data_IF_562378809792
#
_entry.id   IF_562378809792
#
_cell.length_a   1.000
_cell.length_b   1.000
_cell.length_c   1.000
_cell.angle_alpha   90.00
_cell.angle_beta   90.00
_cell.angle_gamma   90.00
#
_symmetry.space_group_name_H-M   'P 1'
#
loop_
_entity.id
_entity.type
_entity.pdbx_description
1 polymer ?
#
# COMPACT_ATOMS: atom_id res chain seq x y z
N UNK A 1 4.31 -10.47 -3.77
CA UNK A 1 3.60 -10.24 -2.24
C UNK A 1 5.29 -10.86 -1.64
N UNK A 2 5.81 -12.24 -2.40
CA UNK A 2 6.94 -12.72 -1.53
C UNK A 2 8.03 -11.60 -1.89
N UNK A 3 8.27 -10.95 -3.03
CA UNK A 3 9.43 -10.15 -2.98
C UNK A 3 8.94 -8.66 -1.85
N UNK A 4 8.09 -8.28 -1.67
CA UNK A 4 7.65 -7.37 -0.55
C UNK A 4 8.18 -7.60 0.74
N UNK A 5 7.49 -8.82 0.68
CA UNK A 5 7.96 -9.33 2.29
C UNK A 5 9.75 -9.64 2.29
N UNK A 6 10.05 -9.86 1.40
CA UNK A 6 11.83 -10.33 1.50
C UNK A 6 12.30 -8.45 1.30
N UNK A 7 11.91 -7.87 0.68
CA UNK A 7 12.34 -6.52 1.11
C UNK A 7 12.38 -6.24 2.66
N UNK A 8 10.92 -6.09 3.06
CA UNK A 8 11.05 -5.80 4.02
C UNK A 8 12.09 -6.38 5.43
N UNK A 9 12.27 -7.66 4.94
CA UNK A 9 12.79 -8.43 6.05
C UNK A 9 14.41 -8.26 5.98
N UNK A 10 14.82 -7.63 4.76
CA UNK A 10 16.15 -7.44 4.17
C UNK A 10 16.36 -5.66 5.46
N UNK A 11 15.59 -4.79 5.07
CA UNK A 11 15.85 -4.04 5.90
C UNK A 11 15.45 -3.91 7.37
N UNK A 12 15.12 -4.76 7.55
CA UNK A 12 14.86 -5.40 9.41
C UNK A 12 16.28 -5.83 10.30
N UNK A 13 16.75 -7.00 9.40
CA UNK A 13 18.15 -7.31 9.47
C UNK A 13 19.14 -7.50 8.42
N UNK A 14 20.28 -7.05 9.35
CA UNK A 14 21.52 -6.46 8.55
C UNK A 14 21.88 -8.02 8.29
N UNK A 15 22.71 -7.74 7.19
CA UNK A 15 23.41 -8.89 6.12
C UNK A 15 22.95 -10.17 5.79
N UNK A 16 21.57 -10.07 5.85
CA UNK A 16 21.00 -10.83 5.26
C UNK A 16 20.70 -11.42 3.93
N UNK A 17 20.61 -13.19 3.20
CA UNK A 17 21.26 -13.79 2.42
C UNK A 17 19.51 -14.06 1.85
N UNK A 18 19.29 -14.04 0.76
CA UNK A 18 17.90 -14.01 -0.15
C UNK A 18 17.49 -15.18 0.21
N UNK A 19 18.48 -16.67 0.13
CA UNK A 19 17.96 -18.03 0.40
C UNK A 19 17.28 -18.25 1.83
N UNK A 20 18.50 -17.57 2.85
CA UNK A 20 17.67 -17.67 3.75
C UNK A 20 16.13 -17.27 4.15
N UNK A 21 16.03 -16.01 3.74
CA UNK A 21 14.92 -15.24 3.32
C UNK A 21 13.71 -15.98 3.44
N UNK A 22 13.88 -16.60 2.06
CA UNK A 22 13.09 -17.40 1.30
C UNK A 22 12.70 -18.36 2.05
N UNK A 23 13.80 -19.38 2.58
CA UNK A 23 13.85 -20.45 3.15
C UNK A 23 12.54 -20.20 4.74
N UNK A 24 13.24 -18.96 5.47
CA UNK A 24 12.36 -18.69 6.61
C UNK A 24 10.77 -18.34 6.03
N UNK A 25 10.43 -17.28 5.20
CA UNK A 25 9.38 -17.30 4.86
C UNK A 25 8.68 -18.69 4.34
N UNK A 26 9.19 -19.51 3.51
CA UNK A 26 8.40 -20.98 3.20
C UNK A 26 8.34 -21.24 4.64
N UNK A 27 9.67 -21.65 5.28
CA UNK A 27 8.74 -22.87 6.71
C UNK A 27 8.13 -22.13 7.85
N UNK A 28 7.81 -20.92 7.80
CA UNK A 28 6.64 -19.89 8.09
C UNK A 28 5.64 -20.15 7.84
N UNK A 29 5.46 -19.73 6.95
CA UNK A 29 4.07 -19.53 5.91
C UNK A 29 3.73 -21.38 5.73
N UNK A 30 4.24 -22.07 4.96
CA UNK A 30 4.09 -23.57 5.21
C UNK A 30 3.83 -24.17 6.50
N UNK A 31 4.53 -23.94 7.53
CA UNK A 31 4.39 -25.09 9.06
C UNK A 31 3.09 -24.47 9.14
N UNK A 32 2.39 -23.29 9.67
CA UNK A 32 1.05 -23.20 10.36
C UNK A 32 -0.35 -23.57 9.01
N UNK A 33 0.37 -23.33 7.67
CA UNK A 33 -0.79 -24.06 6.39
C UNK A 33 -0.91 -25.69 6.95
N UNK A 34 0.57 -26.56 6.87
CA UNK A 34 0.59 -27.79 6.73
C UNK A 34 -0.21 -28.31 7.94
N UNK A 35 0.42 -27.96 9.02
CA UNK A 35 -0.27 -27.89 10.34
C UNK A 35 -1.87 -27.56 11.08
N UNK A 36 -2.04 -26.57 10.51
CA UNK A 36 -2.89 -25.93 11.35
C UNK A 36 -4.68 -26.10 10.33
N UNK A 37 -4.65 -26.66 8.94
CA UNK A 37 -5.38 -26.75 7.82
C UNK A 37 -5.90 -25.50 8.16
N UNK A 38 -7.33 -25.57 6.99
CA UNK A 38 -8.53 -24.56 6.38
C UNK A 38 -8.51 -23.99 7.65
N UNK A 39 -9.25 -24.35 8.63
CA UNK A 39 -9.75 -23.28 9.39
C UNK A 39 -8.75 -22.79 10.42
N UNK A 40 -7.28 -23.29 10.63
CA UNK A 40 -6.56 -22.23 11.77
C UNK A 40 -6.15 -21.26 10.84
N UNK A 41 -5.68 -21.70 9.27
CA UNK A 41 -5.16 -20.71 8.09
C UNK A 41 -6.36 -19.04 8.20
N UNK A 42 -7.54 -19.18 8.69
CA UNK A 42 -8.72 -18.83 8.47
C UNK A 42 -8.25 -17.44 9.96
N UNK A 43 -8.40 -18.48 11.15
CA UNK A 43 -7.94 -17.47 12.39
C UNK A 43 -7.22 -16.50 12.31
N UNK A 44 -5.75 -17.21 11.59
CA UNK A 44 -4.33 -16.78 11.66
C UNK A 44 -4.65 -15.61 10.50
N UNK A 45 -5.16 -15.62 9.58
CA UNK A 45 -5.48 -14.07 8.81
C UNK A 45 -6.52 -12.99 9.01
N UNK A 46 -7.49 -13.34 10.34
CA UNK A 46 -8.37 -12.20 10.79
C UNK A 46 -7.10 -11.62 11.70
N UNK A 47 -6.19 -12.37 12.40
CA UNK A 47 -5.25 -11.53 13.02
C UNK A 47 -4.05 -10.88 12.63
N UNK A 48 -3.81 -11.66 11.14
CA UNK A 48 -2.33 -10.74 10.87
C UNK A 48 -3.52 -9.34 10.45
N UNK A 49 -4.28 -9.91 9.80
CA UNK A 49 -5.35 -8.62 9.15
C UNK A 49 -5.53 -7.99 10.00
N UNK A 50 -6.13 -8.29 11.70
CA UNK A 50 -5.85 -6.95 12.00
C UNK A 50 -4.64 -6.02 12.74
N UNK A 51 -3.42 -6.82 12.77
CA UNK A 51 -2.30 -6.61 13.11
C UNK A 51 -2.12 -5.49 11.93
N UNK A 52 -1.70 -5.39 10.73
CA UNK A 52 -1.89 -4.81 9.59
C UNK A 52 -2.93 -3.72 9.65
N UNK A 53 -3.94 -3.85 10.55
CA UNK A 53 -4.49 -2.40 10.04
C UNK A 53 -4.42 -1.74 11.75
N UNK A 54 -3.58 -2.14 12.52
CA UNK A 54 -2.62 -1.17 13.48
C UNK A 54 -1.84 -0.40 13.20
N UNK A 55 -0.62 -1.53 12.72
CA UNK A 55 0.14 -1.25 11.97
C UNK A 55 0.39 0.32 11.27
N UNK A 56 -0.81 0.13 10.24
CA UNK A 56 -1.54 1.26 8.93
C UNK A 56 -2.00 2.42 10.21
N UNK A 57 -2.51 1.98 11.03
CA UNK A 57 -2.99 3.13 11.74
C UNK A 57 -2.13 4.11 12.39
N UNK A 58 -1.20 3.24 13.10
CA UNK A 58 0.01 3.96 13.83
C UNK A 58 1.02 4.85 12.97
N UNK A 59 1.21 4.08 11.72
CA UNK A 59 1.98 4.67 10.53
C UNK A 59 1.16 5.98 9.55
N UNK A 60 -0.05 6.02 9.76
CA UNK A 60 -0.97 7.48 9.60
C UNK A 60 -0.83 8.33 10.56
N UNK A 61 -0.92 8.02 11.24
CA UNK A 61 -1.13 8.84 12.50
C UNK A 61 1.01 9.39 13.16
N UNK A 62 1.71 8.96 12.90
CA UNK A 62 3.06 9.42 13.20
C UNK A 62 3.61 10.01 11.74
N UNK A 63 3.02 9.87 10.48
CA UNK A 63 3.53 10.48 9.66
C UNK A 63 2.59 11.62 9.25
N UNK A 64 0.99 11.36 9.38
CA UNK A 64 0.15 12.45 8.98
C UNK A 64 0.08 13.57 9.71
N UNK A 65 -0.35 13.11 11.20
CA UNK A 65 -0.74 14.17 12.59
C UNK A 65 0.42 14.37 13.30
N UNK A 66 1.75 13.27 13.93
CA UNK A 66 2.30 13.60 14.34
C UNK A 66 3.86 13.23 13.86
N UNK A 67 4.25 14.09 12.70
CA UNK A 67 5.81 14.06 12.17
C UNK A 67 6.63 14.92 12.79
N UNK A 68 7.66 13.89 12.79
CA UNK A 68 9.09 14.46 13.17
C UNK A 68 8.88 16.18 12.78
N UNK A 69 9.74 17.00 13.52
CA UNK A 69 9.87 17.93 13.55
C UNK A 69 10.63 18.75 11.92
N UNK A 70 11.59 17.85 11.88
CA UNK A 70 12.79 17.47 10.56
C UNK A 70 11.48 17.46 9.13
N UNK A 71 10.72 16.59 9.22
CA UNK A 71 9.77 15.85 8.31
C UNK A 71 8.43 16.75 7.81
N UNK A 72 8.18 17.73 9.12
CA UNK A 72 6.78 18.56 9.43
C UNK A 72 6.47 19.53 8.33
N UNK A 73 7.65 19.85 7.76
CA UNK A 73 7.45 21.27 6.27
C UNK A 73 7.16 21.04 5.67
N UNK A 74 7.86 18.89 5.00
CA UNK A 74 7.08 18.27 4.09
C UNK A 74 6.35 17.55 4.04
N UNK A 75 5.32 17.07 5.38
CA UNK A 75 4.56 16.57 5.51
C UNK A 75 2.56 17.46 5.71
N UNK A 76 3.01 18.65 5.78
CA UNK A 76 1.88 19.55 5.16
C UNK A 76 1.01 20.20 4.11
N UNK A 77 -0.46 19.56 4.28
CA UNK A 77 -1.49 20.18 3.33
C UNK A 77 -0.87 21.15 2.40
N UNK A 78 -0.46 22.08 2.82
CA UNK A 78 -0.07 23.67 2.25
C UNK A 78 1.25 23.15 1.50
N UNK A 79 2.36 22.58 1.67
CA UNK A 79 3.21 21.92 1.06
C UNK A 79 3.14 21.18 -0.08
N UNK A 80 1.81 20.13 0.45
CA UNK A 80 1.88 19.37 -0.59
C UNK A 80 0.71 19.91 -2.01
N UNK A 81 0.19 21.25 -1.67
CA UNK A 81 -0.74 21.39 -2.98
C UNK A 81 0.23 22.92 -3.61
N UNK A 82 1.48 22.99 -2.94
CA UNK A 82 2.55 23.94 -3.34
C UNK A 82 3.13 23.22 -3.96
N UNK A 83 3.60 22.05 -4.10
CA UNK A 83 4.63 21.24 -4.42
C UNK A 83 4.01 20.32 -5.78
N UNK A 84 2.31 20.05 -5.73
CA UNK A 84 1.46 19.22 -6.62
C UNK A 84 1.45 20.50 -7.83
N UNK A 85 1.47 22.04 -7.36
CA UNK A 85 1.19 23.20 -8.20
C UNK A 85 2.21 23.49 -9.09
N UNK A 86 3.63 23.24 -8.68
CA UNK A 86 4.96 23.70 -9.26
C UNK A 86 5.55 22.38 -10.27
N UNK A 87 5.18 21.34 -9.49
CA UNK A 87 5.43 20.11 -10.57
C UNK A 87 4.77 19.93 -11.88
N UNK A 88 5.53 19.92 -12.84
CA UNK A 88 4.72 19.94 -14.27
C UNK A 88 4.31 18.43 -14.44
N UNK A 89 3.18 18.33 -14.51
CA UNK A 89 1.95 16.87 -14.80
C UNK A 89 2.25 16.36 -16.30
N UNK A 90 2.21 15.30 -16.37
CA UNK A 90 2.14 14.40 -17.75
C UNK A 90 1.76 14.91 -18.82
N UNK A 91 1.83 14.63 -20.34
CA UNK A 91 1.56 15.62 -21.30
C UNK A 91 0.20 14.81 -21.61
N UNK A 92 -0.70 16.09 -21.95
CA UNK A 92 -2.29 15.74 -22.01
C UNK A 92 -2.57 15.98 -20.52
N UNK A 93 -2.62 16.31 -19.68
CA UNK A 93 -2.81 17.08 -18.52
C UNK A 93 -3.83 18.08 -18.81
N UNK A 94 -4.93 18.53 -18.02
CA UNK A 94 -5.36 20.06 -18.46
C UNK A 94 -4.43 20.62 -17.50
N UNK A 95 -3.59 22.12 -18.08
CA UNK A 95 -3.01 23.09 -17.61
C UNK A 95 -1.59 22.30 -17.50
N UNK A 96 -0.95 21.43 -17.42
CA UNK A 96 0.41 20.45 -16.92
C UNK A 96 0.28 20.68 -15.89
N UNK A 97 -1.07 20.44 -15.30
CA UNK A 97 -0.97 20.42 -13.88
C UNK A 97 -1.38 18.86 -13.00
N UNK A 98 -0.82 18.19 -12.21
CA UNK A 98 -1.13 16.71 -11.67
C UNK A 98 -2.14 17.14 -10.95
N UNK A 99 -2.67 18.14 -10.66
CA UNK A 99 -3.77 18.11 -9.61
C UNK A 99 -5.17 17.46 -9.93
N UNK A 100 -5.23 17.96 -11.96
CA UNK A 100 -6.11 17.39 -12.76
C UNK A 100 -6.58 16.04 -13.50
N UNK A 101 -5.63 15.10 -13.51
CA UNK A 101 -5.81 13.66 -13.34
C UNK A 101 -6.64 13.62 -14.55
N UNK A 102 -6.25 14.34 -15.85
CA UNK A 102 -6.97 13.90 -16.70
C UNK A 102 -5.89 13.27 -17.79
N UNK A 103 -4.74 12.42 -17.39
CA UNK A 103 -3.62 12.32 -18.36
C UNK A 103 -4.71 11.16 -19.33
N UNK A 104 -4.16 11.02 -20.57
CA UNK A 104 -4.59 9.46 -21.70
C UNK A 104 -3.75 8.37 -20.60
N UNK A 105 -3.04 8.61 -20.78
CA UNK A 105 -2.31 7.44 -19.57
C UNK A 105 -2.83 6.94 -18.24
N UNK A 106 -3.38 7.72 -17.59
CA UNK A 106 -4.03 7.68 -16.06
C UNK A 106 -5.05 6.94 -16.64
N UNK A 107 -6.25 7.45 -17.72
CA UNK A 107 -7.34 7.05 -17.43
C UNK A 107 -7.09 5.54 -18.39
N UNK A 108 -6.13 5.01 -19.49
CA UNK A 108 -6.04 3.41 -20.03
C UNK A 108 -5.41 2.95 -18.47
N UNK A 109 -4.45 3.73 -17.68
CA UNK A 109 -4.33 2.46 -16.81
C UNK A 109 -5.53 2.48 -15.58
N UNK A 110 -6.29 3.36 -15.23
CA UNK A 110 -7.46 3.46 -14.43
C UNK A 110 -8.30 2.18 -15.02
N UNK A 111 -8.89 1.89 -16.30
CA UNK A 111 -9.32 1.08 -17.34
C UNK A 111 -8.76 -0.56 -16.85
N UNK A 112 -7.42 -0.32 -17.15
CA UNK A 112 -6.84 -1.78 -16.94
C UNK A 112 -6.79 -1.84 -15.38
N UNK A 113 -6.58 -1.40 -14.02
CA UNK A 113 -6.61 -1.60 -13.03
C UNK A 113 -8.00 -1.88 -12.76
N UNK A 114 -9.54 -1.17 -13.25
CA UNK A 114 -10.52 -1.69 -13.07
C UNK A 114 -10.85 -3.48 -12.86
N UNK A 115 -10.43 -3.55 -14.69
CA UNK A 115 -10.70 -5.15 -14.74
C UNK A 115 -9.70 -5.68 -14.52
N UNK A 116 -8.19 -5.41 -14.23
CA UNK A 116 -7.59 -6.42 -13.20
C UNK A 116 -7.93 -6.29 -11.88
N UNK A 117 -8.26 -5.99 -11.02
CA UNK A 117 -9.11 -5.63 -9.73
C UNK A 117 -9.93 -6.30 -9.29
N UNK A 118 -10.89 -6.72 -10.52
CA UNK A 118 -12.01 -7.34 -10.80
C UNK A 118 -11.62 -9.19 -11.27
N UNK A 119 -10.72 -9.04 -11.87
CA UNK A 119 -10.25 -10.58 -12.44
C UNK A 119 -9.88 -10.85 -11.17
N UNK A 120 -8.76 -10.44 -10.46
CA UNK A 120 -8.41 -11.11 -9.22
C UNK A 120 -9.50 -11.70 -8.23
N UNK A 121 -10.22 -10.78 -8.22
CA UNK A 121 -11.53 -11.54 -7.17
C UNK A 121 -11.97 -12.06 -7.91
N UNK A 122 -12.36 -12.22 -8.70
CA UNK A 122 -13.50 -13.49 -9.49
C UNK A 122 -12.77 -14.70 -9.59
N UNK A 123 -11.71 -14.85 -10.08
CA UNK A 123 -10.81 -15.80 -10.84
C UNK A 123 -9.96 -16.43 -9.38
N UNK A 124 -10.28 -15.59 -8.34
CA UNK A 124 -9.53 -16.44 -7.10
C UNK A 124 -10.28 -17.12 -6.12
N UNK A 125 -10.03 -18.78 -6.16
CA UNK A 125 -10.39 -19.54 -6.07
C UNK A 125 -10.65 -19.53 -4.10
N UNK A 126 -9.76 -19.62 -3.76
CA UNK A 126 -9.89 -19.45 -2.15
C UNK A 126 -11.03 -17.89 -2.21
N UNK A 127 -10.68 -17.35 -2.10
CA UNK A 127 -11.75 -16.10 -2.24
C UNK A 127 -13.17 -16.87 -2.45
N UNK A 128 -13.51 -17.89 -3.33
CA UNK A 128 -15.00 -18.10 -3.70
C UNK A 128 -15.11 -19.24 -2.51
N UNK A 129 -14.28 -20.29 -1.91
CA UNK A 129 -14.59 -21.22 -0.85
C UNK A 129 -14.37 -20.26 0.16
N UNK A 130 -14.13 -19.41 0.01
CA UNK A 130 -14.39 -18.22 1.66
C UNK A 130 -15.92 -18.29 1.52
N UNK A 131 -16.47 -17.65 0.75
CA UNK A 131 -17.90 -16.86 -0.11
C UNK A 131 -18.69 -17.69 0.25
N UNK A 132 -18.85 -18.96 -0.24
CA UNK A 132 -19.59 -20.07 -0.01
C UNK A 132 -19.94 -20.72 1.56
N UNK A 133 -18.44 -21.00 2.32
CA UNK A 133 -19.04 -21.05 3.87
C UNK A 133 -19.26 -19.71 4.59
N UNK A 134 -19.39 -18.85 4.15
CA UNK A 134 -19.82 -17.14 5.12
C UNK A 134 -21.56 -17.45 4.73
N UNK A 135 -22.30 -16.65 5.97
CA UNK A 135 -23.58 -16.58 5.51
C UNK A 135 -23.96 -15.71 4.45
N UNK A 136 -24.98 -15.35 3.72
CA UNK A 136 -25.11 -14.40 2.95
C UNK A 136 -25.60 -13.16 3.54
N UNK A 137 -26.57 -12.70 4.35
CA UNK A 137 -27.02 -12.08 4.66
C UNK A 137 -25.76 -11.44 5.41
N UNK A 138 -24.67 -11.58 5.94
CA UNK A 138 -23.59 -10.73 6.85
C UNK A 138 -22.65 -10.57 5.70
N UNK A 139 -22.25 -11.44 4.63
CA UNK A 139 -21.53 -11.30 3.36
C UNK A 139 -21.43 -10.05 3.11
N UNK A 140 -23.14 -9.86 2.91
CA UNK A 140 -23.12 -8.47 2.04
C UNK A 140 -22.27 -7.39 2.40
N UNK A 141 -22.68 -7.15 3.88
CA UNK A 141 -22.83 -5.98 4.76
C UNK A 141 -21.02 -6.11 4.80
N UNK A 142 -20.40 -7.47 4.94
CA UNK A 142 -18.60 -7.51 5.15
C UNK A 142 -18.36 -7.45 3.72
N UNK A 143 -19.22 -7.45 2.59
CA UNK A 143 -18.27 -7.07 1.04
C UNK A 143 -18.54 -5.26 0.94
N UNK A 144 -18.97 -4.88 1.47
CA UNK A 144 -19.15 -3.39 1.28
C UNK A 144 -18.04 -2.48 2.83
N UNK A 145 -18.24 -3.10 3.86
CA UNK A 145 -17.14 -2.21 4.56
C UNK A 145 -15.63 -2.65 4.20
N UNK A 146 -15.34 -4.14 3.69
CA UNK A 146 -14.02 -4.19 2.88
C UNK A 146 -13.62 -3.34 1.54
N UNK A 147 -14.58 -3.21 0.75
CA UNK A 147 -14.75 -2.60 -0.30
C UNK A 147 -14.29 -0.68 0.19
N UNK A 148 -15.61 -0.29 1.19
CA UNK A 148 -14.94 1.10 1.83
C UNK A 148 -13.12 1.10 2.20
N UNK A 149 -12.90 0.01 3.12
CA UNK A 149 -11.52 -0.02 3.84
C UNK A 149 -10.81 -0.06 2.97
N UNK A 150 -10.69 -0.55 1.91
CA UNK A 150 -9.83 -0.79 0.36
C UNK A 150 -9.22 0.34 0.03
N UNK A 151 -10.84 1.51 -0.48
CA UNK A 151 -10.40 2.51 -1.04
C UNK A 151 -9.65 3.68 0.31
N UNK A 152 -10.10 3.63 1.39
CA UNK A 152 -9.41 4.30 2.36
C UNK A 152 -7.97 3.99 2.76
N UNK A 153 -7.83 3.17 2.50
CA UNK A 153 -6.66 2.48 2.43
C UNK A 153 -4.96 3.38 2.04
N UNK A 154 -5.60 2.32 0.37
CA UNK A 154 -5.02 2.67 -0.65
C UNK A 154 -4.63 4.50 -0.73
N UNK A 155 -6.19 4.66 -0.91
CA UNK A 155 -6.18 6.43 -0.80
C UNK A 155 -5.01 6.90 0.29
N UNK A 156 -5.00 6.93 1.33
CA UNK A 156 -4.68 7.64 2.45
C UNK A 156 -2.83 7.17 1.96
N UNK A 157 -2.61 6.04 2.22
CA UNK A 157 -1.01 5.72 1.93
C UNK A 157 -0.99 6.07 0.53
N UNK A 158 -1.40 6.18 -0.29
CA UNK A 158 -1.02 6.90 -2.34
C UNK A 158 -0.92 8.16 -2.11
N UNK A 159 -1.61 9.01 -1.36
CA UNK A 159 -1.98 10.66 -1.19
C UNK A 159 -0.55 10.84 -0.36
N UNK A 160 -0.17 10.17 1.18
CA UNK A 160 0.62 10.59 2.06
C UNK A 160 1.95 10.33 1.28
N UNK A 161 2.40 9.45 0.68
CA UNK A 161 3.71 8.54 0.00
C UNK A 161 4.06 9.87 -1.09
N UNK A 162 2.99 9.52 -1.87
CA UNK A 162 3.26 10.45 -3.06
C UNK A 162 3.59 12.13 -2.81
N UNK A 163 2.87 12.50 -1.79
CA UNK A 163 3.16 13.99 -1.40
C UNK A 163 4.45 14.20 -0.88
N UNK A 164 5.01 13.48 -0.01
CA UNK A 164 5.87 13.11 0.67
C UNK A 164 7.01 13.10 -0.30
N UNK A 165 6.86 12.40 -1.26
CA UNK A 165 7.72 12.39 -2.37
C UNK A 165 8.05 13.76 -3.20
N UNK A 166 6.71 14.08 -3.54
CA UNK A 166 7.30 15.30 -4.47
C UNK A 166 7.72 16.25 -3.64
N UNK A 167 6.94 16.46 -2.50
CA UNK A 167 7.77 17.79 -1.29
C UNK A 167 9.55 17.51 -0.91
N UNK A 168 10.08 16.10 -0.94
CA UNK A 168 11.21 15.74 -0.64
C UNK A 168 11.91 16.37 -2.46
N UNK A 169 11.58 15.79 -3.60
CA UNK A 169 12.19 16.31 -4.60
C UNK A 169 11.94 17.85 -5.24
N UNK A 170 11.31 18.78 -4.74
CA UNK A 170 11.21 20.20 -4.87
C UNK A 170 12.35 20.77 -3.92
N UNK A 171 12.27 20.27 -2.73
CA UNK A 171 13.51 20.71 -1.77
C UNK A 171 14.71 20.23 -2.42
N UNK A 172 14.89 19.18 -3.07
CA UNK A 172 16.08 18.79 -3.79
C UNK A 172 16.79 19.66 -4.70
N UNK A 173 15.64 19.75 -5.87
CA UNK A 173 15.76 20.16 -7.13
C UNK A 173 15.27 18.96 -7.81
N UNK A 174 15.70 17.76 -7.76
CA UNK A 174 16.19 16.74 -8.46
C UNK A 174 14.52 15.67 -8.39
N UNK A 175 14.90 14.90 -9.42
CA UNK A 175 13.63 13.88 -9.60
C UNK A 175 14.05 12.62 -8.55
N UNK A 176 15.17 12.66 -8.43
CA UNK A 176 15.85 11.35 -7.77
C UNK A 176 15.92 11.35 -5.74
N UNK A 177 15.33 10.54 -5.09
CA UNK A 177 15.53 10.30 -3.57
C UNK A 177 16.97 10.20 -3.73
N UNK A 178 18.08 10.57 -2.66
CA UNK A 178 19.23 9.78 -2.39
C UNK A 178 18.87 9.08 -1.61
N UNK A 179 19.99 7.79 -1.60
CA UNK A 179 20.04 6.48 -0.73
C UNK A 179 19.89 6.84 0.70
N UNK A 180 19.94 8.01 1.18
CA UNK A 180 19.82 8.51 2.39
C UNK A 180 18.39 9.11 2.78
N UNK A 181 17.91 9.41 2.14
CA UNK A 181 16.69 9.35 2.22
C UNK A 181 15.33 8.62 2.16
N UNK A 182 15.81 7.44 1.15
CA UNK A 182 15.38 6.51 1.05
C UNK A 182 15.18 5.75 2.23
N UNK A 183 16.71 5.57 2.90
CA UNK A 183 17.02 4.65 4.38
C UNK A 183 16.41 5.73 5.42
N UNK A 184 16.21 6.48 5.75
CA UNK A 184 15.72 7.46 6.64
C UNK A 184 13.84 7.60 6.20
N UNK A 185 13.40 7.04 4.99
CA UNK A 185 12.00 7.24 4.64
C UNK A 185 10.83 6.67 6.01
#
# INVERSE_FOLDING_TARGET
MLMAGKSTLEVLVKDTNNEFIFLVLAVLFGSYCMIGGLRTTFYISYINTALTFISLSVYVLYSVYYPPEEKKAHTSFEAFYNAAVCVEGPDGNSGNSLATFQSKSGIVLGVVLLFMATSISVTDQANWQSLIAAKPSKSVVGFFLAAYFWFLVETVLAITTTMTYLSLSMANSTHVLSAIEIDNG
#
